data_IF_726928038736
#
_entry.id   IF_726928038736
#
_cell.length_a   1.000
_cell.length_b   1.000
_cell.length_c   1.000
_cell.angle_alpha   90.00
_cell.angle_beta   90.00
_cell.angle_gamma   90.00
#
_symmetry.space_group_name_H-M   'P 1'
#
loop_
_entity.id
_entity.type
_entity.pdbx_description
1 polymer ?
#
# COMPACT_ATOMS: atom_id res chain seq x y z
N UNK A 1 -8.71 3.40 11.56
CA UNK A 1 -7.93 3.02 10.80
C UNK A 1 -8.40 2.66 9.15
N UNK A 2 -8.50 1.09 9.57
CA UNK A 2 -8.70 0.22 7.99
C UNK A 2 -9.84 1.15 7.38
N UNK A 3 -11.05 0.77 8.07
CA UNK A 3 -12.46 1.14 7.29
C UNK A 3 -12.26 2.30 6.58
N UNK A 4 -11.74 3.51 6.87
CA UNK A 4 -12.11 4.86 6.80
C UNK A 4 -11.08 5.20 5.23
N UNK A 5 -9.56 4.49 5.84
CA UNK A 5 -9.26 4.43 4.66
C UNK A 5 -9.55 3.51 3.57
N UNK A 6 -10.16 2.65 3.35
CA UNK A 6 -10.70 1.96 2.41
C UNK A 6 -11.56 2.26 1.90
N UNK A 7 -12.73 3.10 2.33
CA UNK A 7 -13.78 3.71 1.72
C UNK A 7 -13.54 5.28 1.34
N UNK A 8 -12.19 5.70 1.45
CA UNK A 8 -11.76 6.81 0.89
C UNK A 8 -10.98 6.30 -0.23
N UNK A 9 -10.68 5.60 0.12
CA UNK A 9 -9.99 4.97 -1.47
C UNK A 9 -10.93 4.33 -2.49
N UNK A 10 -11.84 3.95 -2.20
CA UNK A 10 -12.93 3.30 -2.80
C UNK A 10 -13.68 4.71 -3.46
N UNK A 11 -14.26 6.00 -2.67
CA UNK A 11 -14.58 7.14 -3.40
C UNK A 11 -13.86 7.81 -4.27
N UNK A 12 -12.72 7.96 -3.90
CA UNK A 12 -11.68 8.44 -4.96
C UNK A 12 -11.16 6.81 -6.44
N UNK A 13 -11.04 6.16 -6.19
CA UNK A 13 -10.90 5.13 -7.62
C UNK A 13 -12.49 5.10 -8.32
N UNK A 14 -13.67 5.36 -7.25
CA UNK A 14 -14.90 5.30 -8.06
C UNK A 14 -15.01 6.38 -9.13
N UNK A 15 -14.53 7.85 -8.77
CA UNK A 15 -15.00 8.63 -8.57
C UNK A 15 -13.31 9.77 -9.97
N UNK A 16 -12.60 9.10 -9.71
CA UNK A 16 -11.51 9.42 -10.52
C UNK A 16 -10.49 8.67 -10.95
N UNK A 17 -10.21 7.48 -10.85
CA UNK A 17 -9.88 6.08 -11.06
C UNK A 17 -8.60 5.54 -10.69
N UNK A 18 -7.82 4.62 -10.13
CA UNK A 18 -6.82 4.39 -9.77
C UNK A 18 -5.56 4.51 -10.13
N UNK A 19 -5.23 5.37 -11.15
CA UNK A 19 -3.91 6.10 -11.21
C UNK A 19 -4.09 7.76 -10.33
N UNK A 20 -5.70 8.40 -10.47
CA UNK A 20 -5.56 9.39 -9.74
C UNK A 20 -5.26 9.01 -8.34
N UNK A 21 -5.66 8.02 -7.42
CA UNK A 21 -5.73 7.21 -6.07
C UNK A 21 -3.97 7.50 -6.06
N UNK A 22 -3.34 6.56 -6.77
CA UNK A 22 -1.35 6.30 -7.09
C UNK A 22 -0.85 7.55 -6.80
N UNK A 23 -1.28 8.71 -7.85
CA UNK A 23 -0.96 9.86 -7.71
C UNK A 23 -0.96 10.51 -6.32
N UNK A 24 -2.24 10.43 -6.00
CA UNK A 24 -2.61 11.48 -4.44
C UNK A 24 -1.73 10.62 -3.58
N UNK A 25 -1.53 8.86 -3.52
CA UNK A 25 -0.60 8.32 -2.61
C UNK A 25 1.10 8.72 -2.74
N UNK A 26 1.02 9.46 -4.31
CA UNK A 26 2.49 9.41 -4.25
C UNK A 26 3.04 10.92 -3.60
N UNK A 27 2.03 11.73 -3.69
CA UNK A 27 2.70 12.96 -2.63
C UNK A 27 1.92 12.80 -1.72
N UNK A 28 3.38 13.94 -1.49
CA UNK A 28 3.64 13.42 0.57
C UNK A 28 3.23 14.17 1.39
N UNK A 29 2.37 15.37 0.78
CA UNK A 29 1.71 16.18 1.83
C UNK A 29 0.43 15.83 1.76
N UNK A 30 0.10 14.83 0.87
CA UNK A 30 -1.52 14.57 0.23
C UNK A 30 -1.59 12.98 1.81
N UNK A 31 -0.43 12.15 1.14
CA UNK A 31 0.10 10.79 1.87
C UNK A 31 0.04 11.40 3.63
N UNK A 32 0.54 12.21 3.71
CA UNK A 32 0.62 13.03 5.48
C UNK A 32 -0.54 13.03 6.14
N UNK A 33 -1.30 14.03 4.98
CA UNK A 33 -3.01 14.64 5.28
C UNK A 33 -3.61 13.19 5.51
N UNK A 34 -2.96 12.41 4.46
CA UNK A 34 -4.52 11.12 4.22
C UNK A 34 -4.24 10.64 5.81
N UNK A 35 -2.85 10.05 6.15
CA UNK A 35 -2.87 8.94 7.50
C UNK A 35 -3.15 10.05 8.40
N UNK A 36 -3.25 11.32 8.31
CA UNK A 36 -4.01 12.17 9.47
C UNK A 36 -5.23 12.08 9.78
N UNK A 37 -6.25 12.12 8.73
CA UNK A 37 -7.82 12.01 8.44
C UNK A 37 -7.82 10.69 9.21
N UNK A 38 -6.76 9.42 9.07
CA UNK A 38 -7.06 7.54 9.35
C UNK A 38 -6.33 7.69 10.60
N UNK A 39 -6.31 8.59 11.58
CA UNK A 39 -6.16 8.69 13.33
C UNK A 39 -4.76 8.59 12.94
N UNK A 40 -3.78 8.97 12.49
CA UNK A 40 -2.23 9.22 13.04
C UNK A 40 -1.98 10.74 13.11
N UNK A 41 -1.03 10.62 14.42
CA UNK A 41 -0.28 12.17 14.35
C UNK A 41 0.67 12.64 13.55
N UNK A 42 0.13 14.05 13.14
CA UNK A 42 1.43 14.62 11.96
C UNK A 42 3.00 14.36 12.49
N UNK A 43 3.51 13.96 13.62
CA UNK A 43 4.56 14.10 14.00
C UNK A 43 4.66 12.53 13.88
N UNK A 44 4.05 11.28 13.53
CA UNK A 44 4.26 10.07 13.80
C UNK A 44 5.63 9.88 12.93
N UNK A 45 6.41 8.77 13.61
CA UNK A 45 7.42 8.22 13.07
C UNK A 45 7.34 7.06 11.79
N UNK A 46 6.20 6.55 12.54
CA UNK A 46 5.60 5.30 11.35
C UNK A 46 4.64 5.40 10.63
N UNK A 47 4.52 6.39 9.97
CA UNK A 47 2.71 7.06 9.10
C UNK A 47 2.78 6.09 7.99
N UNK A 48 3.83 6.08 7.28
CA UNK A 48 4.27 4.87 5.83
C UNK A 48 3.70 3.27 6.23
N UNK A 49 4.05 2.92 7.32
CA UNK A 49 3.80 1.58 7.62
C UNK A 49 2.76 1.37 8.55
N UNK A 50 2.05 2.38 8.91
CA UNK A 50 0.49 2.32 9.36
C UNK A 50 -0.27 2.62 8.27
N UNK A 51 -0.41 3.79 7.66
CA UNK A 51 -1.31 3.89 6.49
C UNK A 51 -0.89 2.84 5.54
N UNK A 52 -0.25 2.33 5.22
CA UNK A 52 0.01 1.05 4.51
C UNK A 52 -0.51 -0.26 4.68
N UNK A 53 -0.29 -0.62 6.36
CA UNK A 53 -0.87 -2.11 6.86
C UNK A 53 -2.41 -1.70 7.34
N UNK A 54 -2.78 -0.37 7.59
CA UNK A 54 -4.29 -0.04 7.26
C UNK A 54 -4.82 -0.71 5.94
N UNK A 55 -4.48 0.22 4.84
CA UNK A 55 -4.81 0.05 3.60
C UNK A 55 -5.13 -1.30 2.70
N UNK A 56 -3.91 -2.18 3.23
CA UNK A 56 -3.64 -3.95 3.27
C UNK A 56 -5.05 -4.45 3.55
N UNK A 57 -5.31 -4.51 4.49
CA UNK A 57 -6.18 -4.99 5.74
C UNK A 57 -7.64 -4.64 4.66
N UNK A 58 -7.84 -3.25 4.75
CA UNK A 58 -9.13 -2.43 4.29
C UNK A 58 -9.45 -2.94 3.27
N UNK A 59 -8.73 -2.69 2.21
CA UNK A 59 -8.96 -3.21 1.03
C UNK A 59 -8.79 -4.49 0.13
N UNK A 60 -9.02 -5.71 1.08
CA UNK A 60 -8.38 -6.63 0.86
C UNK A 60 -9.80 -7.53 0.66
N UNK A 61 -11.04 -7.17 0.98
CA UNK A 61 -12.31 -7.32 0.82
C UNK A 61 -12.59 -7.14 -1.18
N UNK A 62 -12.11 -5.93 -1.28
CA UNK A 62 -12.63 -5.28 -2.53
C UNK A 62 -11.14 -5.24 -3.79
N UNK A 63 -10.07 -5.80 -3.28
CA UNK A 63 -9.12 -5.30 -3.87
C UNK A 63 -9.11 -5.93 -5.88
N UNK A 64 -9.80 -7.19 -5.84
CA UNK A 64 -10.21 -7.44 -7.56
C UNK A 64 -11.06 -6.40 -7.93
N UNK A 65 -12.30 -5.71 -7.38
CA UNK A 65 -13.11 -4.56 -8.20
C UNK A 65 -12.68 -3.85 -8.18
N UNK A 66 -11.89 -2.95 -7.49
CA UNK A 66 -10.32 -1.79 -7.87
C UNK A 66 -9.81 -1.84 -8.49
N UNK A 67 -9.30 -3.33 -8.56
CA UNK A 67 -7.94 -3.49 -9.05
C UNK A 67 -6.66 -2.79 -8.28
N UNK A 68 -6.96 -3.15 -7.20
CA UNK A 68 -5.79 -2.62 -5.96
C UNK A 68 -5.31 -3.08 -5.23
N UNK A 69 -4.16 -4.02 -5.22
CA UNK A 69 -3.21 -4.62 -3.91
C UNK A 69 -1.97 -4.18 -3.68
N UNK A 70 -1.88 -4.27 -1.92
CA UNK A 70 -1.42 -3.84 -1.33
C UNK A 70 0.02 -4.91 -0.76
N UNK A 71 1.04 -4.98 -1.03
CA UNK A 71 2.38 -5.83 -0.77
C UNK A 71 3.03 -5.20 0.47
N UNK A 72 3.27 -6.20 0.84
CA UNK A 72 4.27 -6.44 1.95
C UNK A 72 3.12 -5.62 3.45
N UNK A 73 4.30 -5.13 4.41
CA UNK A 73 3.37 -5.27 5.99
C UNK A 73 4.85 -4.61 6.59
N UNK A 74 4.77 -4.41 8.09
CA UNK A 74 5.50 -4.26 8.85
C UNK A 74 6.92 -5.13 9.43
N UNK A 75 7.72 -4.88 9.68
CA UNK A 75 8.68 -5.44 10.22
C UNK A 75 9.38 -7.14 9.59
N UNK A 76 9.32 -8.19 9.97
CA UNK A 76 9.45 -9.28 9.67
C UNK A 76 9.15 -9.59 8.90
N UNK A 77 7.38 -8.66 8.46
CA UNK A 77 6.31 -9.50 7.52
C UNK A 77 6.60 -8.63 6.54
N UNK A 78 7.26 -7.53 6.62
CA UNK A 78 7.94 -6.32 5.25
C UNK A 78 8.56 -7.31 4.07
N UNK A 79 9.92 -8.29 4.91
CA UNK A 79 10.72 -9.59 3.93
C UNK A 79 9.45 -10.43 3.21
N UNK A 80 8.42 -10.16 3.13
CA UNK A 80 7.46 -11.52 2.47
C UNK A 80 7.04 -10.80 1.15
N UNK A 81 7.37 -9.14 1.00
CA UNK A 81 6.79 -8.61 -0.42
C UNK A 81 7.38 -8.91 -1.38
N UNK A 82 8.84 -9.69 -1.66
CA UNK A 82 9.10 -10.25 -2.45
C UNK A 82 7.89 -11.45 -2.98
N UNK A 83 8.40 -12.33 -2.10
CA UNK A 83 7.16 -13.76 -2.31
C UNK A 83 5.54 -13.28 -2.68
N UNK A 84 5.11 -12.01 -1.61
CA UNK A 84 3.48 -11.75 -2.28
C UNK A 84 4.00 -11.60 -3.60
N UNK A 85 4.44 -10.41 -4.28
CA UNK A 85 4.67 -9.84 -5.50
C UNK A 85 4.75 -10.85 -6.90
N UNK A 86 5.55 -11.98 -6.40
CA UNK A 86 5.50 -13.37 -6.87
C UNK A 86 4.47 -14.04 -7.47
N UNK A 87 3.75 -14.19 -6.31
CA UNK A 87 2.54 -15.14 -5.88
C UNK A 87 1.61 -14.73 -7.17
N UNK A 88 1.24 -13.21 -6.57
CA UNK A 88 0.56 -12.04 -7.73
C UNK A 88 0.65 -12.10 -9.13
N UNK A 89 2.24 -12.34 -9.57
CA UNK A 89 2.47 -12.42 -11.29
C UNK A 89 1.92 -13.72 -11.28
N UNK A 90 2.51 -14.59 -10.98
CA UNK A 90 2.14 -15.71 -11.37
C UNK A 90 0.28 -16.17 -11.46
N UNK A 91 -0.39 -15.64 -10.49
CA UNK A 91 -1.97 -15.33 -10.85
C UNK A 91 -2.46 -14.67 -12.08
N UNK A 92 -2.25 -13.50 -11.82
CA UNK A 92 -2.37 -12.22 -12.62
C UNK A 92 -2.05 -12.48 -14.14
N UNK A 93 -0.64 -12.89 -14.41
CA UNK A 93 -0.02 -13.36 -15.68
C UNK A 93 0.98 -12.42 -15.86
N UNK A 94 1.78 -11.75 -15.08
CA UNK A 94 2.79 -10.67 -15.47
C UNK A 94 3.66 -10.86 -15.01
N UNK A 95 4.87 -10.31 -15.28
CA UNK A 95 6.57 -9.78 -14.99
C UNK A 95 6.31 -9.22 -13.79
N UNK A 96 6.68 -9.94 -12.72
CA UNK A 96 7.19 -9.73 -11.09
C UNK A 96 8.47 -8.84 -10.93
N UNK A 97 9.48 -9.71 -11.85
CA UNK A 97 10.58 -9.51 -11.29
C UNK A 97 10.59 -8.02 -11.27
N UNK A 98 10.43 -7.24 -12.09
CA UNK A 98 11.08 -5.31 -11.82
C UNK A 98 10.25 -5.14 -10.24
N UNK A 99 9.31 -5.19 -10.28
CA UNK A 99 8.02 -4.97 -8.81
C UNK A 99 9.25 -5.38 -7.78
N UNK A 100 10.34 -6.99 -7.65
CA UNK A 100 10.42 -7.52 -6.60
C UNK A 100 11.48 -6.60 -6.36
N UNK A 101 12.38 -6.81 -7.49
CA UNK A 101 14.04 -5.95 -7.46
C UNK A 101 13.55 -4.81 -7.20
N UNK A 102 12.86 -3.66 -7.43
CA UNK A 102 12.40 -2.32 -6.89
C UNK A 102 12.07 -2.67 -5.08
N UNK A 103 11.33 -3.76 -4.67
CA UNK A 103 11.19 -3.72 -3.48
C UNK A 103 12.18 -3.95 -2.70
N UNK A 104 13.54 -4.87 -3.14
CA UNK A 104 14.35 -4.95 -2.41
C UNK A 104 14.80 -3.81 -2.24
N UNK A 105 15.12 -2.80 -3.27
CA UNK A 105 16.35 -1.89 -3.45
C UNK A 105 16.02 -0.53 -2.34
N UNK A 106 14.48 -0.27 -2.47
CA UNK A 106 13.99 0.55 -1.73
C UNK A 106 14.02 -0.06 0.12
N UNK A 107 13.56 -1.36 0.26
CA UNK A 107 13.36 -1.71 1.42
C UNK A 107 14.93 -2.05 2.11
N UNK A 108 15.74 -1.17 2.44
CA UNK A 108 16.67 -1.19 2.73
C UNK A 108 17.02 -1.79 4.02
N UNK A 109 17.92 -3.15 4.58
CA UNK A 109 18.11 -3.35 6.09
C UNK A 109 16.98 -3.13 7.21
N UNK A 110 16.58 -4.59 7.27
CA UNK A 110 17.01 -5.38 9.12
C UNK A 110 18.00 -5.92 8.89
N UNK A 111 19.52 -5.77 9.01
CA UNK A 111 20.46 -6.61 8.85
C UNK A 111 20.27 -6.62 10.32
N UNK A 112 20.08 -7.68 11.04
CA UNK A 112 19.91 -8.09 12.23
C UNK A 112 19.46 -9.79 12.78
#
# INVERSE_FOLDING_TARGET
>A
MSSLGAIITQAIVHHYGRDEFLRRLSHPFWFQSFGAVMGMDWHSSAITTSVIGALKRGLKPMENELGLRVCGDRGQHSRKTPDELRLIGERIGFDSTPLIRASRLVGHRATA
#
